data_IF_441721700248
#
_entry.id   IF_441721700248
#
_cell.length_a   1.000
_cell.length_b   1.000
_cell.length_c   1.000
_cell.angle_alpha   90.00
_cell.angle_beta   90.00
_cell.angle_gamma   90.00
#
_symmetry.space_group_name_H-M   'P 1'
#
loop_
_entity.id
_entity.type
_entity.pdbx_description
1 polymer ?
#
# COMPACT_ATOMS: atom_id res chain seq x y z
N UNK A 1 21.90 23.50 3.44
CA UNK A 1 21.15 22.98 2.41
C UNK A 1 19.58 23.43 2.66
N UNK A 2 18.87 23.96 1.49
CA UNK A 2 17.58 24.27 2.21
C UNK A 2 16.51 23.40 2.32
N UNK A 3 15.37 23.10 2.94
CA UNK A 3 14.98 21.89 3.09
C UNK A 3 14.37 21.49 2.02
N UNK A 4 14.21 22.23 0.78
CA UNK A 4 13.14 22.04 -0.56
C UNK A 4 14.22 20.85 -0.96
N UNK A 5 15.41 21.42 -0.73
CA UNK A 5 16.12 20.22 -1.70
C UNK A 5 15.88 18.86 -1.75
N UNK A 6 15.91 18.33 0.05
CA UNK A 6 15.95 16.98 0.11
C UNK A 6 14.00 16.31 -0.16
N UNK A 7 13.47 17.13 -0.24
CA UNK A 7 12.42 17.03 -0.29
C UNK A 7 11.85 16.36 -2.00
N UNK A 8 12.43 17.38 -2.91
CA UNK A 8 12.26 17.33 -4.46
C UNK A 8 13.33 15.68 -4.67
N UNK A 9 14.50 15.51 -4.05
CA UNK A 9 14.91 14.15 -4.10
C UNK A 9 13.91 12.83 -3.51
N UNK A 10 13.34 13.10 -2.58
CA UNK A 10 12.87 11.69 -2.04
C UNK A 10 11.77 11.77 -3.33
N UNK A 11 10.70 13.10 -3.31
CA UNK A 11 9.85 13.13 -4.33
C UNK A 11 10.02 12.05 -5.37
N UNK A 12 11.64 12.64 -6.29
CA UNK A 12 11.78 11.96 -7.72
C UNK A 12 12.24 10.46 -7.36
N UNK A 13 12.82 10.30 -6.44
CA UNK A 13 13.01 8.46 -5.84
C UNK A 13 11.91 8.26 -5.94
N UNK A 14 10.56 8.35 -4.68
CA UNK A 14 9.61 8.09 -4.89
C UNK A 14 8.96 7.31 -6.48
N UNK A 15 7.97 8.59 -7.20
CA UNK A 15 8.17 8.55 -8.65
C UNK A 15 8.31 7.38 -9.42
N UNK A 16 10.14 7.31 -9.24
CA UNK A 16 10.76 6.39 -10.01
C UNK A 16 10.49 4.57 -9.88
N UNK A 17 10.11 4.63 -7.97
CA UNK A 17 9.98 3.37 -7.57
C UNK A 17 8.43 2.92 -7.65
N UNK A 18 7.71 4.24 -7.76
CA UNK A 18 6.40 4.01 -8.29
C UNK A 18 6.08 3.59 -9.51
N UNK A 19 6.81 3.99 -10.45
CA UNK A 19 6.78 3.48 -12.12
C UNK A 19 7.52 1.65 -12.22
N UNK A 20 8.38 1.34 -11.57
CA UNK A 20 9.57 0.29 -11.39
C UNK A 20 8.10 -0.93 -11.28
N UNK A 21 7.53 -0.46 -10.02
CA UNK A 21 6.21 -1.46 -9.39
C UNK A 21 5.39 -1.00 -9.82
N UNK A 22 4.76 -0.46 -11.02
CA UNK A 22 3.30 -0.34 -11.73
C UNK A 22 2.95 -2.02 -12.01
N UNK A 23 3.92 -2.04 -12.57
CA UNK A 23 3.44 -3.70 -13.70
C UNK A 23 3.24 -4.63 -12.66
N UNK A 24 4.04 -4.79 -11.17
CA UNK A 24 4.05 -5.78 -10.34
C UNK A 24 2.86 -5.68 -9.61
N UNK A 25 2.39 -4.68 -9.30
CA UNK A 25 1.17 -4.04 -8.50
C UNK A 25 -0.44 -4.50 -9.89
N UNK A 26 -0.29 -4.23 -10.71
CA UNK A 26 -1.06 -4.93 -12.06
C UNK A 26 -1.14 -5.99 -12.22
N UNK A 27 -0.09 -6.80 -11.95
CA UNK A 27 0.04 -8.24 -12.38
C UNK A 27 -0.38 -9.12 -11.00
N UNK A 28 -0.33 -8.47 -10.02
CA UNK A 28 -0.45 -8.78 -8.41
C UNK A 28 -2.02 -9.74 -8.48
N UNK A 29 -2.12 -10.50 -7.96
CA UNK A 29 -3.46 -10.89 -7.33
C UNK A 29 -4.71 -9.75 -6.39
N UNK A 30 -4.17 -8.61 -5.81
CA UNK A 30 -5.06 -7.72 -5.79
C UNK A 30 -5.08 -6.29 -6.32
N UNK A 31 -5.80 -6.08 -6.30
CA UNK A 31 -6.59 -4.88 -6.57
C UNK A 31 -5.91 -3.85 -5.95
N UNK A 32 -6.31 -2.51 -6.18
CA UNK A 32 -5.44 -0.91 -6.21
C UNK A 32 -6.02 -0.94 -4.92
N UNK A 33 -7.78 -1.06 -4.53
CA UNK A 33 -8.13 -0.45 -3.56
C UNK A 33 -7.54 -2.07 -1.99
N UNK A 34 -7.32 -2.97 -2.65
CA UNK A 34 -7.05 -3.81 -1.44
C UNK A 34 -5.55 -4.01 -0.54
N UNK A 35 -4.54 -3.37 -2.40
CA UNK A 35 -3.43 -2.94 -2.23
C UNK A 35 -3.22 -1.54 -0.67
N UNK A 36 -4.27 -0.79 -0.99
CA UNK A 36 -4.70 0.17 -0.18
C UNK A 36 -4.52 -0.04 1.61
N UNK A 37 -5.92 -0.92 1.93
CA UNK A 37 -5.80 -1.75 2.73
C UNK A 37 -5.07 -2.23 3.68
N UNK A 38 -3.95 -3.49 2.30
CA UNK A 38 -2.72 -3.97 3.30
C UNK A 38 -1.86 -3.17 3.52
N UNK A 39 -1.29 -1.83 2.77
CA UNK A 39 -0.36 -0.98 3.05
C UNK A 39 -0.61 0.00 4.62
N UNK A 40 -2.47 -0.06 5.10
CA UNK A 40 -2.81 -0.12 6.54
C UNK A 40 -1.91 -0.83 7.43
N UNK A 41 -1.68 -1.97 6.93
CA UNK A 41 -1.48 -3.15 8.15
C UNK A 41 -0.24 -3.53 8.37
N UNK A 42 0.87 -2.96 7.30
CA UNK A 42 2.29 -2.89 7.10
C UNK A 42 2.56 -2.16 7.90
N UNK A 43 3.70 -2.54 8.80
CA UNK A 43 4.19 -1.45 9.72
C UNK A 43 6.07 -1.62 9.17
N UNK A 44 6.44 -0.37 8.90
CA UNK A 44 8.42 -0.38 8.56
C UNK A 44 8.97 -0.31 10.33
N UNK A 45 9.92 -1.27 10.11
CA UNK A 45 10.96 -1.01 11.12
C UNK A 45 12.36 -1.21 10.44
N UNK A 46 13.42 -0.66 11.34
CA UNK A 46 14.80 -0.97 11.15
C UNK A 46 15.27 -2.31 12.22
N UNK A 47 15.28 -3.09 11.82
CA UNK A 47 16.47 -4.28 12.31
C UNK A 47 17.90 -4.08 12.42
N UNK A 48 18.36 -4.19 13.84
CA UNK A 48 19.74 -4.58 14.08
C UNK A 48 20.11 -2.67 13.85
N UNK A 49 19.32 -1.68 14.37
CA UNK A 49 19.83 0.08 14.04
C UNK A 49 20.85 0.24 14.64
N UNK A 50 21.82 -0.23 15.64
CA UNK A 50 23.19 0.27 15.84
C UNK A 50 24.01 -0.52 15.54
N UNK A 51 23.80 -1.15 14.19
CA UNK A 51 24.70 -2.19 13.55
C UNK A 51 24.96 -1.62 11.91
N UNK A 52 25.47 -0.42 11.59
CA UNK A 52 25.18 0.29 10.37
C UNK A 52 25.50 -0.99 9.17
N UNK A 53 26.34 -2.11 9.39
CA UNK A 53 26.36 -3.12 8.38
C UNK A 53 25.54 -3.72 8.35
N UNK A 54 24.50 -4.14 9.43
CA UNK A 54 23.71 -4.86 9.45
C UNK A 54 22.08 -4.66 9.35
N UNK A 55 21.91 -3.20 9.44
CA UNK A 55 20.70 -2.35 9.47
C UNK A 55 20.28 -2.41 7.92
N UNK A 56 18.57 -2.64 8.15
CA UNK A 56 17.44 -3.43 7.22
C UNK A 56 16.53 -2.78 7.68
N UNK A 57 15.77 -2.11 6.55
CA UNK A 57 14.19 -1.78 6.73
C UNK A 57 13.40 -3.25 6.43
N UNK A 58 12.29 -3.32 7.24
CA UNK A 58 11.97 -4.91 7.08
C UNK A 58 10.51 -4.24 6.99
N UNK A 59 9.78 -5.22 6.59
CA UNK A 59 8.06 -4.91 6.86
C UNK A 59 7.61 -5.93 7.90
N UNK A 60 6.82 -5.32 9.00
CA UNK A 60 6.16 -6.30 9.80
C UNK A 60 4.63 -6.17 9.40
N UNK A 61 4.61 -7.46 8.95
CA UNK A 61 2.81 -8.18 8.40
C UNK A 61 2.19 -8.51 9.73
N UNK A 62 2.72 -8.56 10.81
CA UNK A 62 1.73 -9.33 11.90
C UNK A 62 0.59 -8.73 12.33
N UNK A 63 -0.04 -7.78 11.43
CA UNK A 63 -0.99 -7.02 11.71
C UNK A 63 -2.16 -7.09 10.35
N UNK A 64 -1.83 -8.55 9.45
CA UNK A 64 -2.34 -8.23 7.82
C UNK A 64 -3.37 -9.62 8.16
N UNK A 65 -2.85 -10.35 9.15
CA UNK A 65 -4.36 -11.27 9.57
C UNK A 65 -5.68 -10.15 10.19
N UNK A 66 -5.53 -8.90 10.47
CA UNK A 66 -7.02 -8.23 11.21
C UNK A 66 -7.53 -7.66 10.27
N UNK A 67 -6.91 -7.21 8.55
CA UNK A 67 -7.47 -7.02 7.52
C UNK A 67 -8.12 -7.74 6.58
N UNK A 68 -7.70 -9.40 6.68
CA UNK A 68 -8.43 -10.29 6.00
C UNK A 68 -9.79 -10.30 5.59
N UNK A 69 -10.35 -9.96 6.79
CA UNK A 69 -12.16 -9.81 6.52
C UNK A 69 -12.50 -8.99 6.33
N UNK A 70 -11.85 -8.08 5.75
CA UNK A 70 -12.00 -6.71 5.30
C UNK A 70 -11.72 -6.58 3.44
N UNK A 71 -10.77 -7.44 3.36
CA UNK A 71 -9.93 -7.82 2.31
C UNK A 71 -10.82 -8.47 0.95
N UNK A 72 -11.62 -9.69 1.92
CA UNK A 72 -12.98 -9.96 1.32
C UNK A 72 -13.60 -9.26 0.83
N UNK A 73 -14.44 -8.45 2.17
CA UNK A 73 -15.62 -8.21 1.48
C UNK A 73 -14.91 -7.06 0.40
N UNK A 74 -13.83 -6.53 0.07
CA UNK A 74 -13.73 -5.46 -1.21
C UNK A 74 -13.71 -6.11 -2.65
N UNK A 75 -13.17 -7.36 -2.20
CA UNK A 75 -13.37 -8.24 -3.27
C UNK A 75 -15.06 -8.61 -4.08
N UNK A 76 -16.15 -8.36 -2.87
CA UNK A 76 -17.08 -9.09 -3.41
C UNK A 76 -18.08 -7.87 -4.40
N UNK A 77 -18.53 -8.29 -5.52
CA UNK A 77 -18.76 -7.49 -6.65
C UNK A 77 -20.87 -6.83 -5.71
N UNK A 78 -20.86 -7.08 -4.69
CA UNK A 78 -21.96 -6.29 -3.88
C UNK A 78 -21.24 -4.98 -3.58
N UNK A 79 -20.06 -4.87 -3.23
CA UNK A 79 -19.83 -3.22 -2.80
C UNK A 79 -19.93 -2.40 -3.95
N UNK A 80 -19.61 -2.43 -4.71
CA UNK A 80 -19.93 -1.68 -5.85
C UNK A 80 -21.71 -1.40 -6.44
N UNK A 81 -22.76 -2.11 -5.93
CA UNK A 81 -23.85 -2.35 -6.18
C UNK A 81 -25.16 -1.74 -5.43
N UNK A 82 -24.14 -0.61 -4.64
CA UNK A 82 -25.91 0.42 -3.80
C UNK A 82 -25.59 1.75 -4.66
N UNK A 83 -26.23 1.56 -5.74
CA UNK A 83 -26.46 3.58 -6.40
C UNK A 83 -26.80 3.17 -7.50
N UNK A 84 -27.80 2.08 -8.03
CA UNK A 84 -28.52 1.86 -9.18
C UNK A 84 -29.83 1.14 -9.20
N UNK A 85 -30.92 1.61 -8.82
CA UNK A 85 -32.16 1.56 -8.73
C UNK A 85 -33.36 1.79 -7.95
N UNK A 86 -34.32 2.74 -7.84
CA UNK A 86 -35.34 3.14 -7.44
C UNK A 86 -35.52 5.00 -7.75
N UNK A 87 -36.41 5.07 -8.70
CA UNK A 87 -37.58 5.10 -9.27
C UNK A 87 -37.87 7.01 -9.47
N UNK A 88 -39.16 6.90 -10.51
CA UNK A 88 -40.33 6.47 -10.88
C UNK A 88 -40.33 7.34 -12.02
N UNK A 89 -41.74 6.42 -13.19
CA UNK A 89 -42.44 6.89 -14.02
C UNK A 89 -43.28 8.71 -13.91
#
# INVERSE_FOLDING_TARGET
>A
MSTRAWGDMIAGDRMAVDREFEGEIEESEFNRQQWGLIMTAVEFEIENPEDHDRARLVADTSKLGHVMGELDNLDSPNAMGGGGGSGNG
#
